data_IF_191431110258
#
_entry.id   IF_191431110258
#
_cell.length_a   1.000
_cell.length_b   1.000
_cell.length_c   1.000
_cell.angle_alpha   90.00
_cell.angle_beta   90.00
_cell.angle_gamma   90.00
#
_symmetry.space_group_name_H-M   'P 1'
#
loop_
_entity.id
_entity.type
_entity.pdbx_description
1 polymer ?
#
# COMPACT_ATOMS: atom_id res chain seq x y z
N UNK A 1 5.76 -17.47 -18.37
CA UNK A 1 5.31 -17.05 -19.08
C UNK A 1 5.33 -15.52 -19.91
N UNK A 2 6.03 -16.15 -21.60
CA UNK A 2 6.89 -14.60 -22.53
C UNK A 2 5.24 -14.20 -23.02
N UNK A 3 5.61 -12.80 -23.01
CA UNK A 3 4.80 -11.62 -23.20
C UNK A 3 5.61 -10.73 -24.76
N UNK A 4 4.90 -10.58 -25.68
CA UNK A 4 5.33 -10.26 -26.45
C UNK A 4 5.10 -8.11 -26.66
N UNK A 5 5.74 -7.07 -26.95
CA UNK A 5 5.78 -5.99 -26.84
C UNK A 5 4.92 -6.00 -28.61
N UNK A 6 4.08 -5.36 -28.26
CA UNK A 6 2.49 -4.87 -29.85
C UNK A 6 3.07 -3.73 -30.06
N UNK A 7 2.84 -3.75 -31.29
CA UNK A 7 2.79 -2.13 -31.61
C UNK A 7 2.14 -1.01 -30.60
N UNK A 8 2.70 0.33 -31.55
CA UNK A 8 2.86 1.49 -29.94
C UNK A 8 2.96 1.00 -28.78
N UNK A 9 3.96 0.43 -28.68
CA UNK A 9 4.49 0.03 -27.49
C UNK A 9 3.51 -0.43 -26.24
N UNK A 10 2.65 -1.43 -26.27
CA UNK A 10 1.77 -1.59 -25.40
C UNK A 10 1.53 -3.37 -25.17
N UNK A 11 2.32 -3.48 -24.01
CA UNK A 11 2.25 -4.73 -23.25
C UNK A 11 0.52 -5.37 -22.96
N UNK A 12 0.13 -6.67 -23.57
CA UNK A 12 -1.03 -6.89 -22.92
C UNK A 12 -0.87 -7.66 -21.68
N UNK A 13 -1.52 -7.54 -20.48
CA UNK A 13 -1.73 -8.09 -19.47
C UNK A 13 -2.62 -8.93 -19.38
N UNK A 14 -2.33 -10.41 -19.23
CA UNK A 14 -3.10 -11.26 -19.38
C UNK A 14 -4.08 -11.32 -18.37
N UNK A 15 -5.09 -12.27 -18.34
CA UNK A 15 -6.48 -12.44 -17.13
C UNK A 15 -5.85 -13.08 -16.14
N UNK A 16 -5.20 -13.93 -15.97
CA UNK A 16 -4.72 -14.57 -14.53
C UNK A 16 -4.03 -13.46 -13.92
N UNK A 17 -3.08 -12.58 -14.63
CA UNK A 17 -2.28 -11.77 -13.61
C UNK A 17 -3.20 -10.41 -13.21
N UNK A 18 -4.02 -10.18 -14.33
CA UNK A 18 -4.96 -8.74 -14.17
C UNK A 18 -5.92 -9.97 -12.67
N UNK A 19 -6.48 -10.67 -12.81
CA UNK A 19 -7.12 -11.26 -11.46
C UNK A 19 -6.42 -11.30 -10.06
N UNK A 20 -4.89 -12.08 -9.89
CA UNK A 20 -4.40 -12.05 -9.12
C UNK A 20 -3.70 -10.57 -8.47
N UNK A 21 -3.38 -9.79 -9.42
CA UNK A 21 -3.17 -8.64 -8.84
C UNK A 21 -4.54 -6.94 -8.85
N UNK A 22 -6.06 -8.16 -8.90
CA UNK A 22 -7.05 -7.35 -8.97
C UNK A 22 -7.27 -5.85 -9.77
N UNK A 23 -6.53 -6.07 -10.96
CA UNK A 23 -6.34 -4.90 -11.86
C UNK A 23 -7.82 -4.43 -12.70
N UNK A 24 -8.37 -3.33 -12.65
CA UNK A 24 -8.78 -2.97 -13.39
C UNK A 24 -8.97 -1.86 -14.44
N UNK A 25 -9.34 -1.59 -15.58
CA UNK A 25 -9.03 -0.81 -16.65
C UNK A 25 -9.11 0.64 -15.99
N UNK A 26 -7.89 1.20 -16.40
CA UNK A 26 -7.70 2.67 -16.23
C UNK A 26 -7.05 2.71 -14.41
N UNK A 27 -6.76 1.95 -14.06
CA UNK A 27 -5.93 1.74 -12.83
C UNK A 27 -4.75 2.21 -13.49
N UNK A 28 -3.86 3.26 -12.65
CA UNK A 28 -2.62 3.40 -12.65
C UNK A 28 -1.63 2.59 -12.46
N UNK A 29 -0.34 2.35 -13.32
CA UNK A 29 0.85 1.61 -12.27
C UNK A 29 1.56 2.40 -12.67
N UNK A 30 2.92 2.43 -11.20
CA UNK A 30 4.29 2.75 -11.10
C UNK A 30 4.85 1.72 -11.86
N UNK A 31 5.76 2.27 -12.84
CA UNK A 31 7.18 1.40 -13.61
C UNK A 31 8.20 2.24 -13.19
N UNK A 32 9.15 1.16 -12.89
CA UNK A 32 10.78 0.91 -12.67
C UNK A 32 11.56 0.34 -13.20
N UNK A 33 12.72 0.66 -13.30
CA UNK A 33 13.44 -1.23 -13.63
C UNK A 33 14.66 -0.97 -12.30
N UNK A 34 14.39 -2.26 -12.07
CA UNK A 34 15.43 -2.79 -11.02
C UNK A 34 16.09 -4.04 -11.45
N UNK A 35 17.49 -4.04 -11.35
CA UNK A 35 17.99 -5.42 -11.42
C UNK A 35 17.81 -5.51 -12.78
N UNK A 36 17.82 -5.08 -13.82
CA UNK A 36 17.41 -4.86 -15.15
C UNK A 36 16.10 -5.50 -15.40
N UNK A 37 15.13 -5.58 -14.72
CA UNK A 37 13.87 -5.94 -14.60
C UNK A 37 12.74 -4.70 -14.70
N UNK A 38 11.98 -4.62 -15.92
CA UNK A 38 10.75 -3.85 -15.80
C UNK A 38 9.92 -4.17 -14.58
N UNK A 39 9.59 -3.53 -13.54
CA UNK A 39 8.49 -3.63 -12.41
C UNK A 39 7.39 -2.91 -12.13
N UNK A 40 6.32 -3.53 -12.44
CA UNK A 40 5.21 -2.58 -12.96
C UNK A 40 4.44 -3.19 -11.26
N UNK A 41 3.98 -2.12 -10.32
CA UNK A 41 3.56 -2.01 -9.71
C UNK A 41 1.96 -1.03 -9.28
N UNK A 42 0.82 -2.40 -9.32
CA UNK A 42 -0.23 -1.15 -8.89
C UNK A 42 -0.31 0.17 -8.01
N UNK A 43 -1.01 1.12 -7.90
CA UNK A 43 -0.57 2.04 -7.25
C UNK A 43 -2.53 2.98 -7.22
N UNK A 44 -2.67 3.45 -6.37
CA UNK A 44 -3.71 4.32 -5.90
C UNK A 44 -3.50 5.98 -6.00
N UNK A 45 -3.94 6.53 -6.60
CA UNK A 45 -3.84 8.25 -6.62
C UNK A 45 -5.47 8.48 -5.38
N UNK A 46 -4.49 8.85 -3.90
CA UNK A 46 -5.14 8.97 -3.09
C UNK A 46 -4.32 10.96 -2.64
N UNK A 47 -5.70 11.84 -2.63
CA UNK A 47 -5.46 12.95 -2.67
C UNK A 47 -4.46 12.98 -1.13
N UNK A 48 -3.57 14.38 -1.46
CA UNK A 48 -2.41 15.02 -0.46
C UNK A 48 -3.19 14.86 1.09
N UNK A 49 -4.18 15.23 0.69
CA UNK A 49 -5.26 15.70 2.11
C UNK A 49 -6.28 14.63 2.29
N UNK A 50 -5.93 13.34 2.70
CA UNK A 50 -6.67 12.44 2.64
C UNK A 50 -7.39 12.54 3.95
N UNK A 51 -9.26 13.38 3.71
CA UNK A 51 -9.73 12.74 5.13
C UNK A 51 -10.35 11.61 5.41
N UNK A 52 -10.06 11.49 6.98
CA UNK A 52 -10.10 10.33 7.11
C UNK A 52 -11.73 10.25 6.76
N UNK A 53 -12.27 8.89 7.73
CA UNK A 53 -13.75 8.92 7.78
C UNK A 53 -14.12 9.64 8.87
N UNK A 54 -14.96 10.15 9.58
CA UNK A 54 -15.58 10.42 10.69
C UNK A 54 -15.20 9.63 11.60
N UNK A 55 -15.43 8.18 11.70
CA UNK A 55 -14.62 7.53 12.70
C UNK A 55 -12.85 7.39 12.62
N UNK A 56 -12.48 7.68 11.64
CA UNK A 56 -10.79 7.55 11.06
C UNK A 56 -10.47 8.74 12.07
N UNK A 57 -10.80 9.75 12.23
CA UNK A 57 -10.60 11.44 12.43
C UNK A 57 -11.19 11.52 14.45
N UNK A 58 -11.78 10.80 14.92
CA UNK A 58 -12.08 10.27 16.04
C UNK A 58 -11.15 9.77 16.51
N UNK A 59 -10.42 8.33 15.87
CA UNK A 59 -9.20 7.52 16.63
C UNK A 59 -8.09 8.47 16.47
N UNK A 60 -7.66 9.01 15.67
CA UNK A 60 -6.37 9.90 15.42
C UNK A 60 -7.10 10.98 16.68
N UNK A 61 -7.54 11.44 16.52
CA UNK A 61 -8.10 12.52 17.94
C UNK A 61 -7.59 11.44 19.21
N UNK A 62 -8.27 10.38 19.62
CA UNK A 62 -8.17 10.01 20.75
C UNK A 62 -6.57 9.37 20.91
N UNK A 63 -5.58 8.66 20.09
CA UNK A 63 -4.26 8.64 19.21
C UNK A 63 -3.53 10.03 20.28
N UNK A 64 -3.73 11.13 19.93
CA UNK A 64 -3.18 12.48 19.94
C UNK A 64 -3.37 12.87 21.31
N UNK A 65 -4.68 12.59 22.26
CA UNK A 65 -4.66 12.47 23.69
C UNK A 65 -4.03 11.75 24.30
N UNK A 66 -3.81 10.27 23.27
CA UNK A 66 -2.98 9.30 24.58
C UNK A 66 -1.48 9.56 24.46
N UNK A 67 -0.91 9.66 23.62
CA UNK A 67 0.50 10.21 23.03
C UNK A 67 0.69 11.69 24.37
N UNK A 68 -0.28 12.32 24.27
CA UNK A 68 -0.13 13.79 25.09
C UNK A 68 0.38 13.65 26.60
N UNK A 69 -1.20 12.45 27.03
CA UNK A 69 -1.39 11.82 28.29
C UNK A 69 -0.32 10.93 28.62
N UNK A 70 0.43 10.63 27.38
CA UNK A 70 1.77 9.40 28.38
C UNK A 70 0.89 8.12 28.06
N UNK A 71 -0.10 7.69 27.43
CA UNK A 71 -0.74 6.69 27.42
C UNK A 71 -0.21 5.57 26.27
N UNK A 72 1.36 5.32 26.38
CA UNK A 72 1.83 5.25 25.30
C UNK A 72 2.80 3.62 25.54
N UNK A 73 2.80 2.93 25.01
CA UNK A 73 4.05 2.04 24.94
C UNK A 73 5.17 2.26 24.53
N UNK A 74 6.39 2.18 24.85
CA UNK A 74 7.55 1.99 23.88
C UNK A 74 7.74 0.86 24.26
N UNK A 75 8.82 0.06 22.42
CA UNK A 75 9.99 -1.09 23.06
C UNK A 75 10.93 -0.98 22.04
N UNK A 76 12.15 -1.83 22.66
CA UNK A 76 13.23 -1.64 22.22
C UNK A 76 13.30 -2.47 20.79
N UNK A 77 12.71 -3.68 20.74
CA UNK A 77 12.61 -4.43 19.50
C UNK A 77 11.02 -5.33 19.04
N UNK A 78 11.13 -5.19 18.07
CA UNK A 78 9.85 -5.47 17.11
C UNK A 78 9.18 -7.27 17.72
N UNK A 79 10.34 -7.81 18.39
CA UNK A 79 10.26 -8.92 19.25
C UNK A 79 9.21 -8.67 20.50
N UNK A 80 9.73 -7.34 20.88
CA UNK A 80 8.80 -7.42 22.43
C UNK A 80 7.94 -6.64 21.88
N UNK A 81 7.31 -5.85 21.30
CA UNK A 81 6.00 -5.63 20.50
C UNK A 81 4.99 -6.77 20.30
N UNK A 82 5.46 -7.58 19.87
CA UNK A 82 4.71 -8.63 19.12
C UNK A 82 4.16 -9.71 20.30
N UNK A 83 5.05 -9.99 21.38
CA UNK A 83 4.91 -11.04 22.44
C UNK A 83 3.23 -9.55 23.33
N UNK A 84 3.75 -8.61 23.28
CA UNK A 84 2.72 -7.49 24.57
C UNK A 84 1.55 -7.52 23.14
N UNK A 85 1.52 -7.44 22.12
CA UNK A 85 0.14 -7.48 20.97
C UNK A 85 -0.46 -9.04 21.34
N UNK A 86 0.18 -10.06 21.56
CA UNK A 86 -0.25 -11.49 21.34
C UNK A 86 -0.75 -11.83 22.62
N UNK A 87 -0.84 -11.06 23.69
CA UNK A 87 -1.55 -11.12 24.85
C UNK A 87 -2.80 -11.09 25.45
#
# INVERSE_FOLDING_TARGET
MILTLQARNTLTIPQELRKALRLKPGEPLDARIERGSLVLTPVAVVPRTLALSGSGEALEAEADVDVREGRISTYDSAAALLEDLER
#
